data_IF_211707586186
#
_entry.id   IF_211707586186
#
_cell.length_a   1.000
_cell.length_b   1.000
_cell.length_c   1.000
_cell.angle_alpha   90.00
_cell.angle_beta   90.00
_cell.angle_gamma   90.00
#
_symmetry.space_group_name_H-M   'P 1'
#
loop_
_entity.id
_entity.type
_entity.pdbx_description
1 polymer ?
#
# COMPACT_ATOMS: atom_id res chain seq x y z
N UNK A 1 0.60 -23.14 -13.03
CA UNK A 1 1.14 -21.54 -13.48
C UNK A 1 1.10 -21.02 -12.20
N UNK A 2 2.00 -20.21 -11.30
CA UNK A 2 1.84 -19.25 -10.63
C UNK A 2 1.45 -18.00 -10.95
N UNK A 3 0.13 -17.69 -9.76
CA UNK A 3 -0.52 -15.88 -10.12
C UNK A 3 0.28 -15.06 -9.16
N UNK A 4 1.30 -14.40 -10.05
CA UNK A 4 1.96 -13.23 -9.37
C UNK A 4 1.51 -12.37 -10.42
N UNK A 5 1.85 -11.36 -9.23
CA UNK A 5 1.43 -9.44 -10.41
C UNK A 5 2.45 -10.19 -11.05
N UNK A 6 2.35 -9.45 -12.60
CA UNK A 6 3.32 -9.18 -13.66
C UNK A 6 4.07 -7.76 -13.20
N UNK A 7 5.30 -7.85 -13.44
CA UNK A 7 6.08 -6.31 -13.12
C UNK A 7 5.63 -5.36 -13.71
N UNK A 8 5.35 -5.58 -14.97
CA UNK A 8 4.36 -4.06 -15.52
C UNK A 8 3.32 -3.76 -15.00
N UNK A 9 2.38 -4.61 -14.60
CA UNK A 9 1.16 -4.45 -13.62
C UNK A 9 1.47 -3.50 -12.26
N UNK A 10 2.41 -4.07 -11.71
CA UNK A 10 3.45 -3.59 -10.40
C UNK A 10 3.47 -2.46 -10.49
N UNK A 11 4.61 -2.22 -10.89
CA UNK A 11 5.51 -1.02 -11.50
C UNK A 11 3.58 0.29 -11.94
N UNK A 12 3.46 -0.16 -12.96
CA UNK A 12 2.12 0.89 -13.31
C UNK A 12 1.53 1.39 -11.68
N UNK A 13 0.79 0.19 -11.33
CA UNK A 13 0.16 0.49 -9.98
C UNK A 13 0.95 1.19 -9.08
N UNK A 14 2.41 1.39 -8.68
CA UNK A 14 3.08 2.59 -8.02
C UNK A 14 3.28 3.37 -8.75
N UNK A 15 3.34 3.46 -9.31
CA UNK A 15 3.53 4.91 -10.55
C UNK A 15 1.84 5.59 -10.33
N UNK A 16 0.80 5.26 -10.35
CA UNK A 16 -0.41 5.42 -10.30
C UNK A 16 -0.60 6.35 -8.90
N UNK A 17 0.01 5.37 -7.87
CA UNK A 17 -0.12 5.95 -6.69
C UNK A 17 0.59 7.16 -6.09
N UNK A 18 2.01 6.99 -6.56
CA UNK A 18 2.90 7.94 -6.54
C UNK A 18 2.47 9.59 -7.18
N UNK A 19 1.94 9.59 -8.50
CA UNK A 19 1.19 10.63 -9.27
C UNK A 19 -0.11 10.99 -8.23
N UNK A 20 -1.03 10.23 -7.68
CA UNK A 20 -2.01 10.41 -6.92
C UNK A 20 -1.15 10.79 -5.63
N UNK A 21 -0.57 10.86 -4.56
CA UNK A 21 0.29 11.29 -3.76
C UNK A 21 0.89 12.52 -3.66
N UNK A 22 1.54 12.86 -4.91
CA UNK A 22 1.98 14.03 -5.37
C UNK A 22 0.70 14.93 -5.53
N UNK A 23 -0.02 14.87 -6.08
CA UNK A 23 -1.78 15.56 -5.84
C UNK A 23 -2.27 15.73 -4.77
N UNK A 24 -2.10 14.97 -3.98
CA UNK A 24 -2.76 15.14 -2.63
C UNK A 24 -1.64 16.03 -1.46
N UNK A 25 -0.49 16.24 -1.74
CA UNK A 25 0.09 16.44 -1.09
C UNK A 25 -0.25 17.98 0.07
N UNK A 26 -1.13 18.51 -0.02
CA UNK A 26 -1.73 19.72 0.70
C UNK A 26 -2.41 19.03 1.22
N UNK A 27 -3.62 17.89 1.17
CA UNK A 27 -4.55 17.22 1.96
C UNK A 27 -4.24 17.57 2.94
N UNK A 28 -5.18 17.51 3.99
CA UNK A 28 -4.98 17.00 5.51
C UNK A 28 -4.36 15.85 5.73
N UNK A 29 -3.61 15.67 6.81
CA UNK A 29 -3.12 14.54 6.89
C UNK A 29 -3.96 13.48 7.21
N UNK A 30 -5.07 13.49 7.62
CA UNK A 30 -6.24 12.04 7.61
C UNK A 30 -6.88 12.12 6.60
N UNK A 31 -7.40 12.78 5.96
CA UNK A 31 -7.94 12.92 4.56
C UNK A 31 -7.20 11.92 3.72
N UNK A 32 -5.65 12.61 3.44
CA UNK A 32 -4.23 11.50 2.34
C UNK A 32 -4.09 10.22 3.12
N UNK A 33 -4.29 10.03 4.37
CA UNK A 33 -4.09 8.97 4.90
C UNK A 33 -5.55 7.73 4.91
N UNK A 34 -6.74 8.38 5.04
CA UNK A 34 -7.77 7.86 4.82
C UNK A 34 -8.07 7.51 3.13
N UNK A 35 -7.25 7.67 2.12
CA UNK A 35 -7.49 7.85 0.67
C UNK A 35 -6.17 6.76 0.59
N UNK A 36 -5.30 7.46 1.46
CA UNK A 36 -4.22 5.91 1.15
C UNK A 36 -4.70 4.52 1.79
N UNK A 37 -5.43 4.12 2.76
CA UNK A 37 -5.80 3.04 2.84
C UNK A 37 -6.69 2.11 1.60
N UNK A 38 -8.04 3.31 1.50
CA UNK A 38 -8.73 3.06 0.45
C UNK A 38 -8.15 1.95 -0.82
N UNK A 39 -7.13 2.89 -1.29
CA UNK A 39 -6.17 2.60 -1.98
C UNK A 39 -5.63 1.30 -1.86
N UNK A 40 -4.70 0.88 -0.72
CA UNK A 40 -4.42 -0.04 -0.23
C UNK A 40 -5.21 -1.02 -0.42
N UNK A 41 -6.55 -0.91 0.28
CA UNK A 41 -7.36 -1.86 0.74
C UNK A 41 -8.12 -2.59 -0.90
N UNK A 42 -7.73 -1.76 -1.55
CA UNK A 42 -8.73 -1.92 -3.32
C UNK A 42 -7.34 -2.95 -3.66
N UNK A 43 -5.95 -2.29 -4.08
CA UNK A 43 -4.91 -3.45 -4.23
C UNK A 43 -4.67 -4.07 -4.10
N UNK A 44 -4.84 -4.98 -2.54
CA UNK A 44 -5.14 -6.14 -1.89
C UNK A 44 -5.87 -6.92 -2.26
N UNK A 45 -7.63 -5.97 -2.45
CA UNK A 45 -8.95 -6.79 -3.17
C UNK A 45 -8.41 -7.46 -4.51
N UNK A 46 -7.68 -7.11 -5.11
CA UNK A 46 -7.63 -7.32 -6.43
C UNK A 46 -6.20 -8.10 -6.85
N UNK A 47 -5.49 -8.35 -5.82
CA UNK A 47 -3.76 -8.89 -6.61
C UNK A 47 -3.99 -9.77 -5.08
N UNK A 48 -4.92 -9.90 -4.12
CA UNK A 48 -4.49 -11.19 -3.33
C UNK A 48 -5.48 -12.26 -3.48
N UNK A 49 -4.75 -12.88 -4.34
CA UNK A 49 -5.27 -14.23 -5.21
C UNK A 49 -3.85 -15.28 -4.48
N UNK A 50 -4.17 -16.19 -4.39
CA UNK A 50 -3.45 -17.75 -4.16
C UNK A 50 -1.70 -17.42 -4.65
N UNK A 51 -1.08 -17.79 -4.60
CA UNK A 51 0.43 -17.36 -4.84
C UNK A 51 0.83 -15.93 -4.60
N UNK A 52 0.03 -14.73 -4.95
CA UNK A 52 0.88 -13.72 -4.60
C UNK A 52 1.16 -13.03 -3.54
N UNK A 53 0.86 -13.25 -2.28
CA UNK A 53 1.12 -12.88 -1.27
C UNK A 53 2.28 -11.85 -1.10
N UNK A 54 3.40 -12.47 -1.72
CA UNK A 54 4.81 -11.43 -1.74
C UNK A 54 4.49 -10.68 -2.62
N UNK A 55 4.05 -10.68 -3.92
CA UNK A 55 3.65 -9.46 -4.36
C UNK A 55 2.88 -8.28 -3.89
N UNK A 56 2.20 -8.53 -3.00
CA UNK A 56 1.02 -7.58 -2.33
C UNK A 56 2.19 -7.00 -1.07
N UNK A 57 2.48 -8.08 -0.34
CA UNK A 57 3.28 -7.25 0.67
C UNK A 57 4.38 -6.32 0.42
N UNK A 58 4.68 -6.79 -0.85
CA UNK A 58 5.58 -6.03 -1.51
C UNK A 58 5.34 -4.10 -2.09
N UNK A 59 3.93 -4.68 -2.35
CA UNK A 59 3.27 -3.34 -3.00
C UNK A 59 3.18 -2.37 -1.62
N UNK A 60 2.54 -3.07 -0.61
CA UNK A 60 2.27 -2.64 0.72
C UNK A 60 3.72 -1.74 1.22
N UNK A 61 4.70 -2.78 0.99
CA UNK A 61 6.04 -1.97 1.32
C UNK A 61 6.25 -0.13 0.79
N UNK A 62 6.43 -0.86 -0.37
CA UNK A 62 6.87 0.37 -0.73
C UNK A 62 5.33 1.53 -1.15
N UNK A 63 4.44 1.47 -0.61
CA UNK A 63 3.76 2.05 -0.64
C UNK A 63 3.80 3.10 0.87
N UNK A 64 4.38 2.35 1.73
CA UNK A 64 4.89 2.93 3.26
C UNK A 64 6.09 3.92 3.15
N UNK A 65 6.77 3.41 2.24
CA UNK A 65 8.11 4.50 1.33
C UNK A 65 7.68 5.20 0.97
N UNK A 66 6.80 5.60 0.49
CA UNK A 66 6.28 6.70 -0.66
C UNK A 66 5.58 7.60 0.44
N UNK A 67 4.70 7.18 1.40
CA UNK A 67 4.17 7.92 2.29
C UNK A 67 5.40 8.34 3.21
N UNK A 68 6.21 8.10 3.74
CA UNK A 68 7.26 8.25 4.44
C UNK A 68 7.56 9.56 3.96
N UNK A 69 8.36 9.42 2.74
CA UNK A 69 8.56 10.28 1.81
C UNK A 69 8.19 11.76 1.77
N UNK A 70 7.24 11.66 1.19
CA UNK A 70 5.66 12.61 0.75
C UNK A 70 5.59 13.42 1.91
N UNK A 71 5.28 12.65 3.10
CA UNK A 71 4.93 12.77 4.39
C UNK A 71 6.25 14.13 5.35
N UNK A 72 7.23 13.80 5.13
CA UNK A 72 8.40 14.17 5.81
C UNK A 72 8.50 15.81 4.91
N UNK A 73 8.13 15.65 3.57
CA UNK A 73 8.38 16.60 2.73
C UNK A 73 7.21 17.93 3.11
N UNK A 74 6.24 17.31 3.90
CA UNK A 74 5.39 18.80 3.76
C UNK A 74 5.36 19.64 5.43
N UNK A 75 6.69 19.16 6.42
CA UNK A 75 6.70 19.97 6.97
C UNK A 75 8.61 20.35 6.93
N UNK A 76 9.18 21.38 7.84
CA UNK A 76 10.09 21.54 8.42
C UNK A 76 11.22 20.09 7.97
N UNK A 77 12.14 20.25 6.90
CA UNK A 77 13.29 19.10 6.81
C UNK A 77 13.37 18.13 8.26
N UNK A 78 13.21 16.82 8.18
CA UNK A 78 14.08 16.13 8.87
C UNK A 78 12.68 15.86 10.44
N UNK A 79 11.63 16.78 10.06
CA UNK A 79 10.39 16.74 11.08
C UNK A 79 10.10 15.28 11.46
N UNK A 80 9.52 14.39 10.58
CA UNK A 80 9.92 12.99 10.44
C UNK A 80 10.23 12.14 10.30
N UNK A 81 10.73 11.46 11.40
CA UNK A 81 11.92 9.96 11.57
C UNK A 81 11.05 8.89 10.94
N UNK A 82 12.10 7.74 10.57
CA UNK A 82 11.41 6.40 10.75
C UNK A 82 10.77 6.05 11.96
N UNK A 83 11.35 6.56 12.73
CA UNK A 83 10.66 5.89 14.37
C UNK A 83 9.16 6.58 14.80
N UNK A 84 8.96 8.07 14.26
CA UNK A 84 8.08 8.95 14.18
C UNK A 84 7.07 8.16 13.30
N UNK A 85 7.10 7.73 12.41
CA UNK A 85 6.34 7.04 11.27
C UNK A 85 5.86 5.90 11.96
N UNK A 86 6.91 5.32 12.44
CA UNK A 86 6.45 3.54 13.08
C UNK A 86 5.72 4.01 13.90
N UNK A 87 5.74 5.09 14.97
CA UNK A 87 4.42 5.12 15.87
C UNK A 87 3.04 5.78 15.20
N UNK A 88 3.29 6.31 14.25
CA UNK A 88 1.93 7.25 13.09
C UNK A 88 1.35 5.60 12.71
N UNK A 89 2.70 4.96 12.25
CA UNK A 89 1.78 3.47 11.76
C UNK A 89 1.02 2.37 12.96
N UNK A 90 1.72 2.94 13.90
CA UNK A 90 1.08 1.91 14.98
C UNK A 90 -0.15 2.66 15.50
N UNK A 91 -0.49 3.76 15.37
CA UNK A 91 -1.44 4.52 15.90
C UNK A 91 -2.33 4.71 14.86
N UNK A 92 -2.49 5.02 13.51
CA UNK A 92 -3.25 4.39 12.52
C UNK A 92 -2.91 3.41 11.26
N UNK A 93 -2.78 2.04 11.66
CA UNK A 93 -2.39 1.27 10.85
C UNK A 93 -2.64 1.58 9.27
N UNK A 94 -2.03 0.92 8.21
CA UNK A 94 -2.36 0.57 7.07
C UNK A 94 -3.23 -0.86 7.08
N UNK A 95 -4.04 -1.02 5.45
CA UNK A 95 -4.62 -2.51 5.98
C UNK A 95 -3.13 -3.49 5.68
N UNK A 96 -3.48 -4.45 6.13
CA UNK A 96 -2.49 -5.29 5.77
C UNK A 96 -2.69 -5.95 4.52
N UNK A 97 -1.76 -6.85 4.17
CA UNK A 97 -1.48 -7.46 2.78
C UNK A 97 -2.19 -8.50 3.55
N UNK A 98 -3.36 -9.58 2.43
CA UNK A 98 -3.92 -10.94 2.85
C UNK A 98 -4.46 -11.33 1.10
N UNK A 99 -4.28 -12.79 1.61
CA UNK A 99 -4.86 -13.52 0.67
C UNK A 99 -6.71 -13.24 0.66
N UNK A 100 -7.41 -12.85 -0.23
CA UNK A 100 -8.73 -12.91 -0.62
C UNK A 100 -9.13 -13.30 -1.13
N UNK A 101 -8.84 -14.41 -2.37
CA UNK A 101 -9.35 -15.58 -3.15
C UNK A 101 -8.13 -16.07 -2.79
N UNK A 102 -9.32 -17.52 -2.41
CA UNK A 102 -8.36 -18.52 -1.98
C UNK A 102 -8.98 -19.07 -3.70
N UNK A 103 -7.80 -20.10 -4.68
CA UNK A 103 -8.32 -20.87 -5.94
C UNK A 103 -8.56 -22.11 -5.78
N UNK A 104 -8.15 -22.86 -5.08
CA UNK A 104 -7.99 -24.05 -4.61
C UNK A 104 -9.44 -24.46 -3.63
N UNK A 105 -10.52 -24.21 -4.59
CA UNK A 105 -11.81 -24.84 -4.15
C UNK A 105 -11.71 -26.13 -3.45
N UNK A 106 -12.47 -26.31 -2.26
CA UNK A 106 -12.55 -27.54 -1.82
C UNK A 106 -13.73 -28.11 -3.24
N UNK A 107 -12.95 -29.17 -3.65
CA UNK A 107 -13.84 -30.45 -4.21
C UNK A 107 -14.62 -30.64 -3.23
N UNK A 108 -15.84 -30.47 -2.33
CA UNK A 108 -16.80 -31.50 -1.64
C UNK A 108 -17.29 -31.85 -3.14
N UNK A 109 -17.08 -33.76 -2.78
CA UNK A 109 -17.47 -34.66 -3.72
C UNK A 109 -19.13 -34.43 -3.23
#
# INVERSE_FOLDING_TARGET
>A
MKRVTTRKKFIAKLIIFKEWLKKARNLKTKDLWETAKAKLRGHYNYYGVTDNLRGIARFGNEVEKLLFKWLNRRGKKNCLNWEKFKEMLKRFPLPQPRIRVSMFGFSVN
#
